data_IF_931253140033
#
_entry.id   IF_931253140033
#
_cell.length_a   1.000
_cell.length_b   1.000
_cell.length_c   1.000
_cell.angle_alpha   90.00
_cell.angle_beta   90.00
_cell.angle_gamma   90.00
#
_symmetry.space_group_name_H-M   'P 1'
#
loop_
_entity.id
_entity.type
_entity.pdbx_description
1 polymer ?
#
# COMPACT_ATOMS: atom_id res chain seq x y z
N UNK A 1 -6.00 28.39 -15.47
CA UNK A 1 -6.59 26.59 -14.19
C UNK A 1 -5.55 25.99 -14.53
N UNK A 2 -4.93 25.41 -13.29
CA UNK A 2 -4.21 24.61 -12.49
C UNK A 2 -4.42 23.07 -13.19
N UNK A 3 -3.47 22.11 -13.51
CA UNK A 3 -4.03 20.32 -13.97
C UNK A 3 -3.97 20.14 -12.65
N UNK A 4 -3.56 20.28 -11.33
CA UNK A 4 -3.66 19.62 -10.37
C UNK A 4 -5.54 19.92 -9.53
N UNK A 5 -6.08 20.24 -10.20
CA UNK A 5 -7.53 20.21 -9.79
C UNK A 5 -9.07 19.50 -10.60
N UNK A 6 -8.05 18.49 -11.43
CA UNK A 6 -9.09 17.69 -12.49
C UNK A 6 -9.58 16.50 -11.11
N UNK A 7 -10.36 16.06 -10.87
CA UNK A 7 -10.46 14.82 -10.04
C UNK A 7 -10.42 13.74 -11.08
N UNK A 8 -8.98 13.00 -10.30
CA UNK A 8 -9.08 11.47 -10.97
C UNK A 8 -9.60 10.70 -9.95
N UNK A 9 -10.31 9.52 -10.17
CA UNK A 9 -10.58 8.68 -8.81
C UNK A 9 -10.95 8.85 -7.65
N UNK A 10 -12.08 8.73 -7.08
CA UNK A 10 -12.58 8.91 -5.73
C UNK A 10 -11.71 7.90 -4.57
N UNK A 11 -10.29 7.62 -4.46
CA UNK A 11 -9.49 6.78 -3.69
C UNK A 11 -8.38 7.27 -4.02
N UNK A 12 -7.59 6.85 -2.39
CA UNK A 12 -6.63 7.65 -1.83
C UNK A 12 -5.03 6.88 -2.24
N UNK A 13 -4.13 7.28 -2.87
CA UNK A 13 -3.17 7.16 -3.57
C UNK A 13 -2.71 5.94 -2.21
N UNK A 14 -2.26 5.70 -1.24
CA UNK A 14 -1.77 4.40 -0.54
C UNK A 14 -2.99 2.96 -0.82
N UNK A 15 -4.35 3.73 -0.91
CA UNK A 15 -5.05 2.26 -1.07
C UNK A 15 -4.78 1.37 -2.47
N UNK A 16 -4.40 2.36 -3.25
CA UNK A 16 -3.78 1.79 -5.16
C UNK A 16 -2.86 1.25 -4.57
N UNK A 17 -1.43 1.55 -3.68
CA UNK A 17 -0.55 0.51 -3.42
C UNK A 17 -1.03 -0.25 -2.71
N UNK A 18 -1.88 -0.76 -1.72
CA UNK A 18 -1.75 -1.97 -0.91
C UNK A 18 -3.05 -2.84 -1.86
N UNK A 19 -3.30 -1.97 -2.17
CA UNK A 19 -4.21 -3.01 -3.89
C UNK A 19 -2.90 -4.04 -4.64
N UNK A 20 -2.32 -3.17 -5.15
CA UNK A 20 -1.38 -3.73 -6.13
C UNK A 20 -0.52 -4.71 -5.33
N UNK A 21 0.06 -4.12 -3.91
CA UNK A 21 0.50 -5.90 -3.13
C UNK A 21 -0.31 -6.65 -2.97
N UNK A 22 -1.67 -6.70 -2.81
CA UNK A 22 -2.57 -7.67 -2.15
C UNK A 22 -2.39 -8.63 -4.07
N UNK A 23 -3.18 -7.51 -4.79
CA UNK A 23 -2.96 -8.44 -6.12
C UNK A 23 -1.77 -8.83 -6.50
N UNK A 24 -0.53 -8.55 -6.20
CA UNK A 24 0.87 -9.39 -6.01
C UNK A 24 0.57 -10.71 -5.36
N UNK A 25 0.02 -10.55 -4.68
CA UNK A 25 0.22 -11.62 -2.76
C UNK A 25 0.74 -11.65 -2.02
N UNK A 26 1.02 -10.68 -1.46
CA UNK A 26 1.81 -10.13 -0.36
C UNK A 26 0.78 -9.80 0.70
N UNK A 27 1.32 -10.65 1.92
CA UNK A 27 0.07 -11.02 2.66
C UNK A 27 0.08 -9.83 3.87
N UNK A 28 1.09 -9.47 3.89
CA UNK A 28 1.92 -8.47 5.68
C UNK A 28 2.47 -7.50 5.02
N UNK A 29 1.24 -6.04 5.33
CA UNK A 29 2.29 -5.00 4.56
C UNK A 29 2.23 -3.96 6.07
N UNK A 30 3.74 -3.42 5.78
CA UNK A 30 3.83 -2.21 6.85
C UNK A 30 4.48 -0.97 6.06
N UNK A 31 3.38 -0.06 6.83
CA UNK A 31 3.04 1.34 6.35
C UNK A 31 4.17 2.34 7.20
N UNK A 32 5.49 2.72 7.27
CA UNK A 32 6.13 3.59 7.39
C UNK A 32 5.79 5.00 7.50
N UNK A 33 5.60 5.45 8.19
CA UNK A 33 4.74 7.06 8.56
C UNK A 33 5.17 8.34 8.68
N UNK A 34 5.40 9.57 8.79
CA UNK A 34 5.68 10.10 9.71
C UNK A 34 4.92 11.03 10.34
N UNK A 35 4.93 12.10 11.19
CA UNK A 35 4.12 13.15 12.17
C UNK A 35 3.25 13.33 11.27
N UNK A 36 1.67 13.55 11.24
CA UNK A 36 0.80 13.79 11.12
C UNK A 36 0.33 13.07 10.14
N UNK A 37 0.06 11.61 9.55
CA UNK A 37 -0.45 10.98 8.80
C UNK A 37 -1.22 10.13 9.52
N UNK A 38 -1.89 10.35 10.54
CA UNK A 38 -3.29 9.76 11.14
C UNK A 38 -4.16 9.24 10.28
N UNK A 39 -4.48 10.28 9.63
CA UNK A 39 -5.59 9.86 8.42
C UNK A 39 -5.03 8.55 7.55
N UNK A 40 -4.15 8.17 7.48
CA UNK A 40 -3.40 6.87 6.48
C UNK A 40 -4.43 5.52 7.75
N UNK A 41 -3.93 6.02 8.67
CA UNK A 41 -4.10 4.84 9.36
C UNK A 41 -5.64 4.43 9.92
N UNK A 42 -6.22 5.55 9.77
CA UNK A 42 -7.97 6.20 10.15
C UNK A 42 -8.49 5.33 8.62
N UNK A 43 -7.91 5.49 7.56
CA UNK A 43 -8.71 5.16 6.60
C UNK A 43 -8.66 3.45 5.99
N UNK A 44 -7.80 2.76 7.01
CA UNK A 44 -7.79 0.97 6.97
C UNK A 44 -8.22 0.65 8.37
N UNK A 45 -8.63 1.17 9.11
CA UNK A 45 -9.04 1.11 10.15
C UNK A 45 -10.81 0.71 10.07
N UNK A 46 -11.17 -0.41 10.95
CA UNK A 46 -12.50 -1.03 10.93
C UNK A 46 -13.59 0.68 11.14
N UNK A 47 -14.18 0.84 10.52
CA UNK A 47 -15.68 1.85 10.92
C UNK A 47 -16.50 0.76 10.93
N UNK A 48 -16.90 0.45 12.05
CA UNK A 48 -18.07 -0.49 12.77
C UNK A 48 -19.13 0.26 12.46
N UNK A 49 -19.37 1.95 13.12
CA UNK A 49 -20.62 2.50 12.89
C UNK A 49 -21.07 3.09 11.53
N UNK A 50 -20.02 2.98 10.38
CA UNK A 50 -20.11 2.97 9.15
C UNK A 50 -20.56 1.83 8.54
N UNK A 51 -19.89 0.35 9.06
CA UNK A 51 -20.45 -0.94 8.32
C UNK A 51 -21.86 -1.22 8.65
N UNK A 52 -22.23 -0.82 9.85
CA UNK A 52 -23.51 -0.92 11.05
C UNK A 52 -24.03 -0.17 9.72
N UNK A 53 -24.22 1.20 9.40
CA UNK A 53 -25.32 2.39 9.34
C UNK A 53 -25.45 1.66 7.59
N UNK A 54 -24.20 1.16 6.71
CA UNK A 54 -24.29 0.77 5.61
C UNK A 54 -25.37 -0.20 5.45
N UNK A 55 -25.09 -1.39 6.12
CA UNK A 55 -25.92 -2.78 6.27
C UNK A 55 -27.36 -2.44 6.97
N UNK A 56 -26.98 -1.81 7.78
CA UNK A 56 -29.13 -1.38 7.98
C UNK A 56 -29.85 -0.87 6.55
N UNK A 57 -28.94 0.15 5.73
CA UNK A 57 -29.57 0.66 4.82
C UNK A 57 -29.44 0.12 3.32
N UNK A 58 -29.08 -1.15 3.76
CA UNK A 58 -28.73 -2.26 2.73
C UNK A 58 -27.77 -1.93 1.47
N UNK A 59 -27.43 -1.17 1.67
CA UNK A 59 -26.16 -0.43 0.74
C UNK A 59 -24.97 -1.48 0.43
N UNK A 60 -25.00 -2.69 0.14
CA UNK A 60 -24.05 -3.84 0.38
C UNK A 60 -23.04 -3.36 -0.66
N UNK A 61 -23.13 -2.96 -2.07
CA UNK A 61 -21.70 -2.49 -2.58
C UNK A 61 -20.99 -1.35 -2.24
N UNK A 62 -22.04 -0.75 -1.14
CA UNK A 62 -20.74 0.43 -0.56
C UNK A 62 -20.00 -0.45 0.77
N UNK A 63 -20.94 -1.03 1.74
CA UNK A 63 -20.57 -1.97 2.77
C UNK A 63 -18.94 -2.99 2.14
N UNK A 64 -19.49 -3.57 1.25
CA UNK A 64 -18.35 -4.43 0.54
C UNK A 64 -16.92 -3.79 0.19
N UNK A 65 -16.83 -2.49 -0.19
CA UNK A 65 -15.84 -1.81 -0.61
C UNK A 65 -15.16 -1.55 0.50
N UNK A 66 -15.85 -1.14 2.05
CA UNK A 66 -15.88 -0.77 3.61
C UNK A 66 -15.05 -1.83 3.98
N UNK A 67 -15.61 -3.07 4.07
CA UNK A 67 -14.72 -4.52 4.12
C UNK A 67 -13.94 -4.83 3.63
N UNK A 68 -13.79 -4.46 2.11
CA UNK A 68 -12.16 -4.62 1.45
C UNK A 68 -11.18 -4.36 1.95
N UNK A 69 -11.28 -3.24 2.67
CA UNK A 69 -10.15 -1.89 3.04
C UNK A 69 -9.69 -2.56 4.48
N UNK A 70 -10.49 -3.16 5.42
CA UNK A 70 -10.75 -3.38 6.26
C UNK A 70 -9.75 -5.01 7.03
N UNK A 71 -9.40 -6.00 6.38
CA UNK A 71 -9.52 -7.74 5.72
C UNK A 71 -7.89 -7.30 5.57
N UNK A 72 -7.14 -6.29 5.42
CA UNK A 72 -5.95 -6.62 5.08
C UNK A 72 -4.81 -6.40 6.53
N UNK A 73 -3.68 -7.41 6.83
CA UNK A 73 -3.03 -7.27 7.53
C UNK A 73 -2.13 -6.27 7.66
N UNK A 74 -2.24 -5.05 7.81
CA UNK A 74 -1.64 -3.72 8.01
C UNK A 74 -1.11 -3.39 9.22
N UNK A 75 0.58 -3.07 9.14
CA UNK A 75 1.20 -2.42 9.82
C UNK A 75 1.26 -1.40 10.30
N UNK A 76 1.86 0.19 11.48
CA UNK A 76 2.14 0.65 11.06
C UNK A 76 3.00 1.00 12.07
N UNK A 77 4.47 1.49 11.43
CA UNK A 77 5.18 2.80 12.48
C UNK A 77 5.31 4.10 12.57
N UNK A 78 6.12 4.53 13.16
CA UNK A 78 6.11 6.13 13.36
C UNK A 78 7.93 6.35 12.64
N UNK A 79 8.20 6.61 11.49
CA UNK A 79 9.37 7.24 11.58
C UNK A 79 9.39 9.01 12.00
N UNK A 80 10.14 8.85 13.83
CA UNK A 80 9.61 10.37 14.16
C UNK A 80 11.00 11.61 13.86
N UNK A 81 11.46 11.25 12.96
CA UNK A 81 12.28 12.44 12.04
C UNK A 81 12.81 11.87 10.71
N UNK A 82 12.70 12.67 9.64
CA UNK A 82 12.60 12.28 8.26
C UNK A 82 14.30 12.05 7.50
N UNK A 83 14.70 10.82 8.03
CA UNK A 83 16.76 10.72 7.90
C UNK A 83 16.54 9.58 7.00
N UNK A 84 15.34 9.76 5.74
CA UNK A 84 15.83 9.30 4.51
C UNK A 84 14.74 8.06 4.89
N UNK A 85 14.94 7.36 3.06
CA UNK A 85 14.60 5.64 3.04
C UNK A 85 15.14 4.97 3.94
N UNK A 86 16.45 4.36 3.97
CA UNK A 86 17.29 3.92 4.37
C UNK A 86 17.30 3.58 6.02
N UNK A 87 16.80 4.62 6.45
CA UNK A 87 16.13 4.51 7.85
C UNK A 87 15.12 3.66 7.86
N UNK A 88 13.71 4.44 7.35
CA UNK A 88 12.82 3.59 7.25
C UNK A 88 12.57 2.24 7.29
N UNK A 89 13.68 1.87 5.69
CA UNK A 89 13.70 0.22 5.69
C UNK A 89 14.22 -0.13 6.99
N UNK A 90 15.23 0.44 7.85
CA UNK A 90 16.55 -0.12 8.83
C UNK A 90 15.27 -0.27 9.93
N UNK A 91 14.23 0.42 10.11
CA UNK A 91 12.92 0.16 11.39
C UNK A 91 12.30 -0.69 10.65
N UNK A 92 11.95 -1.44 9.85
CA UNK A 92 11.33 -2.12 9.30
C UNK A 92 12.19 -3.31 9.13
N UNK A 93 13.09 -3.83 9.77
CA UNK A 93 14.04 -4.34 9.75
C UNK A 93 13.42 -5.42 10.93
N UNK A 94 13.08 -5.53 11.68
CA UNK A 94 12.69 -6.23 12.79
C UNK A 94 11.02 -7.34 12.03
N UNK A 95 10.12 -6.10 11.70
CA UNK A 95 8.79 -6.88 10.93
C UNK A 95 9.19 -7.76 9.83
N UNK A 96 10.58 -7.13 8.52
CA UNK A 96 10.53 -8.27 7.88
C UNK A 96 11.28 -9.48 8.49
N UNK A 97 12.39 -9.41 8.98
CA UNK A 97 13.34 -10.05 9.41
C UNK A 97 13.99 -10.84 8.24
N UNK A 98 14.47 -12.03 7.90
CA UNK A 98 15.12 -12.81 7.21
C UNK A 98 14.26 -13.15 5.84
N UNK A 99 13.30 -12.69 5.55
CA UNK A 99 12.24 -13.02 4.55
C UNK A 99 12.65 -12.05 3.45
N UNK A 100 12.26 -11.93 1.97
CA UNK A 100 12.44 -11.35 1.01
C UNK A 100 11.01 -10.51 1.07
N UNK A 101 11.40 -9.33 0.82
CA UNK A 101 10.41 -8.22 0.80
C UNK A 101 10.61 -7.31 -0.12
N UNK A 102 9.19 -6.78 -0.32
CA UNK A 102 9.69 -5.22 -1.56
C UNK A 102 9.43 -4.64 -1.10
N UNK A 103 9.92 -2.71 -1.24
CA UNK A 103 9.73 -1.52 -0.58
C UNK A 103 8.85 -1.08 -2.28
N UNK A 104 7.73 -0.02 -1.23
CA UNK A 104 7.17 0.30 -2.60
C UNK A 104 7.31 2.02 -1.81
N UNK A 105 7.28 2.61 -2.75
CA UNK A 105 7.12 4.18 -2.85
C UNK A 105 5.53 5.24 -2.94
N UNK A 106 5.45 5.84 -1.88
CA UNK A 106 3.69 6.63 -2.10
C UNK A 106 3.68 7.36 -3.31
N UNK A 107 4.77 7.27 -4.06
CA UNK A 107 4.59 8.42 -5.22
C UNK A 107 4.64 8.02 -6.23
N UNK A 108 5.01 6.40 -6.27
CA UNK A 108 4.77 5.65 -7.62
C UNK A 108 4.19 5.25 -8.03
N UNK A 109 2.98 5.32 -8.78
CA UNK A 109 1.98 4.32 -8.81
C UNK A 109 2.38 4.09 -10.42
N UNK A 110 1.94 3.07 -10.73
CA UNK A 110 2.13 2.22 -12.40
C UNK A 110 0.96 1.79 -12.13
N UNK A 111 0.22 1.40 -13.52
CA UNK A 111 -0.65 0.27 -13.91
C UNK A 111 -0.80 -0.19 -14.92
N UNK A 112 -0.62 -1.47 -14.95
CA UNK A 112 0.05 -2.40 -16.09
C UNK A 112 -1.63 -3.40 -15.85
N UNK A 113 -1.15 -4.60 -16.89
CA UNK A 113 -2.22 -6.06 -16.63
C UNK A 113 -1.38 -6.89 -15.80
N UNK A 114 -0.01 -6.50 -15.49
CA UNK A 114 0.46 -7.55 -14.42
C UNK A 114 0.67 -6.59 -13.26
N UNK A 115 0.40 -6.34 -12.21
CA UNK A 115 1.43 -5.50 -10.93
C UNK A 115 2.30 -5.16 -11.25
N UNK A 116 3.32 -4.30 -11.20
CA UNK A 116 4.62 -4.03 -11.22
C UNK A 116 5.35 -5.02 -10.14
N UNK A 117 4.72 -4.97 -8.84
CA UNK A 117 5.56 -5.91 -7.80
C UNK A 117 5.41 -7.18 -8.13
N UNK A 118 4.65 -7.67 -8.31
CA UNK A 118 4.24 -9.34 -9.18
C UNK A 118 5.53 -9.78 -9.78
N UNK A 119 5.53 -8.37 -11.23
CA UNK A 119 7.15 -8.88 -12.04
C UNK A 119 8.16 -8.78 -11.25
N UNK A 120 8.38 -8.08 -10.27
CA UNK A 120 9.74 -8.08 -9.47
C UNK A 120 10.02 -9.35 -8.74
N UNK A 121 8.23 -10.05 -8.19
CA UNK A 121 8.84 -10.83 -7.17
C UNK A 121 8.66 -12.22 -8.22
N UNK A 122 8.08 -12.73 -9.56
CA UNK A 122 8.76 -13.69 -10.43
C UNK A 122 9.88 -13.69 -10.72
N UNK A 123 10.58 -12.40 -10.93
CA UNK A 123 11.64 -12.61 -11.72
C UNK A 123 12.89 -13.02 -10.63
N UNK A 124 12.63 -12.57 -8.98
CA UNK A 124 13.69 -12.68 -7.91
C UNK A 124 13.44 -14.07 -7.29
N UNK A 125 12.02 -14.42 -7.28
CA UNK A 125 11.94 -16.15 -7.82
C UNK A 125 12.72 -17.04 -8.61
N UNK A 126 12.72 -16.45 -9.53
CA UNK A 126 13.40 -16.93 -10.67
C UNK A 126 15.01 -17.00 -11.36
N UNK A 127 15.81 -16.20 -10.75
CA UNK A 127 17.25 -15.41 -10.72
C UNK A 127 17.81 -15.69 -9.04
N UNK A 128 17.04 -15.30 -8.41
CA UNK A 128 17.42 -15.22 -7.04
C UNK A 128 18.20 -13.70 -6.49
N UNK A 129 17.92 -12.90 -7.58
CA UNK A 129 18.50 -11.29 -7.85
C UNK A 129 18.00 -10.02 -7.39
N UNK A 130 17.94 -9.06 -6.81
CA UNK A 130 17.44 -7.98 -6.56
C UNK A 130 17.37 -7.28 -7.87
N UNK A 131 16.44 -6.84 -8.18
CA UNK A 131 16.39 -5.99 -9.66
C UNK A 131 15.61 -4.73 -9.36
N UNK A 132 15.99 -3.53 -9.95
CA UNK A 132 15.71 -2.20 -9.49
C UNK A 132 14.80 -1.70 -11.25
N UNK A 133 13.48 -1.42 -10.72
CA UNK A 133 12.98 -0.46 -11.86
C UNK A 133 13.34 0.50 -11.88
N UNK A 134 13.55 1.62 -12.52
CA UNK A 134 13.41 3.03 -12.60
C UNK A 134 13.58 3.54 -14.23
N UNK A 135 12.25 4.52 -14.25
CA UNK A 135 11.80 4.76 -15.66
C UNK A 135 11.03 3.55 -16.51
N UNK A 136 10.39 2.81 -16.15
CA UNK A 136 9.79 1.88 -17.02
C UNK A 136 10.55 0.65 -18.12
N UNK A 137 11.83 0.30 -16.92
CA UNK A 137 12.82 -0.71 -17.50
C UNK A 137 13.00 -1.47 -16.33
N UNK A 138 13.46 -2.32 -16.29
CA UNK A 138 14.02 -3.41 -15.60
C UNK A 138 15.37 -2.96 -15.66
N UNK A 139 16.40 -2.81 -14.25
CA UNK A 139 17.68 -3.07 -14.37
C UNK A 139 18.00 -4.00 -13.24
#
# INVERSE_FOLDING_TARGET
MAKEMLPIVDKPTIQFIVEEALDSGIEDILIVTGKGKRPIEDHFDANLELEMNLREKGKDDLLKLVEETTDVNLHFIRQSHPKGLGHAILQAKAFVGNEPFVVMLGDDLMKDQIPLSKQLIDDYEKNACIHYWSNGRPS
#
